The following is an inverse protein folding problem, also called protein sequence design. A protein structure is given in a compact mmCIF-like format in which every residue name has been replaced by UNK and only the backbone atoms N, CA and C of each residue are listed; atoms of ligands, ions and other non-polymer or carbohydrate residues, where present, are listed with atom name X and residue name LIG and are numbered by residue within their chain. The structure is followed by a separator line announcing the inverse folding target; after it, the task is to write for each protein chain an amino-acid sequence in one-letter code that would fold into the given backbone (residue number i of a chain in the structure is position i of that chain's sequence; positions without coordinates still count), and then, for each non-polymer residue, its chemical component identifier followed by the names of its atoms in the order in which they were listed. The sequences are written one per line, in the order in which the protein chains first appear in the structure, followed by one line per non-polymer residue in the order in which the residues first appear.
data_IF_030268442122
#
_entry.id   IF_030268442122
#
_cell.length_a   1.000
_cell.length_b   1.000
_cell.length_c   1.000
_cell.angle_alpha   90.00
_cell.angle_beta   90.00
_cell.angle_gamma   90.00
#
_symmetry.space_group_name_H-M   'P 1'
#
loop_
_entity.id
_entity.type
_entity.pdbx_description
1 polymer ?
#
# COMPACT_ATOMS: atom_id res chain seq x y z
N UNK A 1 8.03 2.70 -24.57
CA UNK A 1 7.92 1.01 -24.20
C UNK A 1 7.26 0.81 -23.14
N UNK A 2 6.68 0.02 -22.78
CA UNK A 2 6.17 -0.01 -21.08
C UNK A 2 7.30 -0.14 -20.79
N UNK A 3 7.41 0.12 -19.19
CA UNK A 3 8.35 0.53 -17.90
C UNK A 3 7.73 -0.17 -17.12
N UNK A 4 8.10 -1.07 -15.96
CA UNK A 4 7.90 -1.47 -14.80
C UNK A 4 8.06 -0.36 -13.77
N UNK A 5 6.87 -0.38 -13.08
CA UNK A 5 6.50 1.12 -11.87
C UNK A 5 7.58 0.36 -10.64
N UNK A 6 6.75 -0.34 -9.76
CA UNK A 6 7.56 -0.66 -8.52
C UNK A 6 8.15 -2.04 -8.41
N UNK A 7 8.90 -2.70 -7.70
CA UNK A 7 8.61 -4.31 -7.72
C UNK A 7 8.63 -4.29 -5.75
N UNK A 8 8.03 -5.43 -6.02
CA UNK A 8 7.77 -5.90 -4.16
C UNK A 8 8.59 -6.95 -4.02
N UNK A 9 9.45 -6.44 -2.41
CA UNK A 9 10.45 -7.18 -1.86
C UNK A 9 9.27 -8.86 -1.04
N UNK A 10 9.99 -10.30 -1.68
CA UNK A 10 9.18 -10.99 -1.18
C UNK A 10 9.86 -11.53 0.00
N UNK A 11 9.18 -10.57 1.17
CA UNK A 11 9.48 -10.50 2.74
C UNK A 11 8.56 -11.28 3.43
N UNK A 12 7.99 -12.38 3.07
CA UNK A 12 6.93 -13.04 3.88
C UNK A 12 7.28 -14.78 4.14
N UNK A 13 7.65 -15.35 5.14
CA UNK A 13 8.11 -16.34 5.28
C UNK A 13 7.66 -17.72 4.70
N UNK A 14 6.56 -17.88 3.36
CA UNK A 14 6.30 -18.71 2.91
C UNK A 14 7.34 -18.31 1.55
N UNK A 15 7.27 -17.47 0.98
CA UNK A 15 8.96 -17.19 0.25
C UNK A 15 10.55 -17.18 0.78
N UNK A 16 10.56 -17.32 1.60
CA UNK A 16 11.75 -17.35 2.37
C UNK A 16 12.54 -16.14 3.22
N UNK A 17 11.34 -15.13 3.57
CA UNK A 17 11.41 -13.88 4.00
C UNK A 17 11.37 -14.18 5.37
N UNK A 18 10.68 -13.14 6.33
CA UNK A 18 10.55 -13.35 7.85
C UNK A 18 9.59 -11.72 8.21
N UNK A 19 9.38 -12.11 9.24
CA UNK A 19 8.47 -11.10 10.26
C UNK A 19 9.35 -9.70 10.55
N UNK A 20 9.29 -8.56 10.26
CA UNK A 20 10.13 -7.37 10.66
C UNK A 20 9.77 -7.12 12.04
N UNK A 21 9.12 -7.85 12.70
CA UNK A 21 8.83 -7.56 14.48
C UNK A 21 9.78 -8.45 15.00
N UNK A 22 10.31 -9.61 14.46
CA UNK A 22 11.29 -10.55 15.35
C UNK A 22 12.38 -9.82 14.83
N UNK A 23 13.16 -9.73 16.14
CA UNK A 23 14.74 -9.25 15.61
C UNK A 23 16.00 -10.01 15.78
N UNK A 24 15.70 -11.47 15.18
CA UNK A 24 16.35 -12.43 15.37
C UNK A 24 16.81 -12.99 13.54
N UNK A 25 16.33 -14.52 13.27
CA UNK A 25 16.12 -14.91 12.28
C UNK A 25 15.43 -14.09 11.30
N UNK A 26 14.08 -13.76 11.90
CA UNK A 26 13.09 -13.27 10.77
C UNK A 26 13.58 -11.60 10.69
N UNK A 27 14.23 -10.52 11.21
CA UNK A 27 14.95 -9.56 10.32
C UNK A 27 15.84 -10.04 9.77
N UNK A 28 17.10 -11.31 9.66
CA UNK A 28 17.74 -11.45 8.79
C UNK A 28 17.36 -11.76 7.96
N UNK A 29 16.48 -12.64 7.55
CA UNK A 29 15.72 -12.86 5.96
C UNK A 29 15.02 -11.83 5.44
N UNK A 30 14.21 -10.97 6.07
CA UNK A 30 13.60 -9.72 5.84
C UNK A 30 14.62 -8.52 5.12
N UNK A 31 15.91 -8.53 5.55
CA UNK A 31 17.05 -7.47 5.01
C UNK A 31 17.46 -8.46 3.72
N UNK A 32 17.33 -9.60 3.80
CA UNK A 32 18.28 -10.39 2.74
C UNK A 32 16.88 -10.39 1.40
N UNK A 33 15.64 -10.45 1.88
CA UNK A 33 14.92 -10.63 0.62
C UNK A 33 15.21 -8.71 0.22
N UNK A 34 14.87 -7.55 1.26
CA UNK A 34 14.91 -6.33 0.74
C UNK A 34 16.36 -6.22 -0.02
N UNK A 35 17.44 -6.84 0.20
CA UNK A 35 18.62 -6.75 -0.58
C UNK A 35 18.31 -7.28 -2.19
N UNK A 36 17.87 -8.30 -2.08
CA UNK A 36 17.79 -9.03 -3.41
C UNK A 36 16.73 -8.15 -4.00
N UNK A 37 15.59 -7.44 -3.75
CA UNK A 37 14.97 -6.95 -4.85
C UNK A 37 15.26 -5.68 -5.07
N UNK A 38 16.62 -4.74 -4.11
CA UNK A 38 17.02 -3.34 -4.27
C UNK A 38 18.33 -3.92 -5.63
N UNK A 39 19.45 -4.84 -5.53
CA UNK A 39 20.12 -5.21 -6.31
C UNK A 39 19.20 -5.49 -7.81
N UNK A 40 18.26 -6.70 -8.24
CA UNK A 40 17.39 -7.05 -8.98
C UNK A 40 16.94 -5.78 -9.74
N UNK A 41 16.55 -4.61 -8.97
CA UNK A 41 15.37 -2.98 -9.23
C UNK A 41 16.89 -1.97 -9.44
N UNK A 42 17.97 -2.69 -8.86
CA UNK A 42 19.13 -1.34 -9.32
C UNK A 42 19.64 -1.81 -10.62
N UNK A 43 19.66 -3.03 -11.03
CA UNK A 43 19.88 -3.52 -12.48
C UNK A 43 18.80 -3.29 -13.98
N UNK A 44 17.75 -3.60 -13.17
CA UNK A 44 16.46 -3.21 -14.12
C UNK A 44 16.55 -1.60 -14.10
N UNK A 45 16.70 -0.77 -13.19
CA UNK A 45 17.21 0.91 -13.39
C UNK A 45 18.08 1.08 -14.61
N UNK A 46 19.20 0.54 -13.82
CA UNK A 46 20.66 0.79 -14.84
C UNK A 46 20.38 0.52 -16.81
N UNK A 47 19.53 -0.71 -16.78
CA UNK A 47 19.00 -0.95 -18.16
C UNK A 47 18.16 -0.47 -18.75
N UNK A 48 17.33 0.80 -18.25
CA UNK A 48 16.69 1.99 -18.01
C UNK A 48 15.20 1.10 -18.27
N UNK A 49 14.93 -0.37 -17.98
CA UNK A 49 13.43 -0.88 -17.69
C UNK A 49 12.36 -0.52 -16.31
N UNK A 50 13.46 0.06 -15.44
CA UNK A 50 12.67 0.65 -14.00
C UNK A 50 13.04 1.63 -14.11
N UNK A 51 12.38 3.32 -14.45
CA UNK A 51 13.14 3.91 -13.58
C UNK A 51 12.74 4.75 -12.50
N UNK A 52 11.65 4.48 -11.69
CA UNK A 52 11.02 4.59 -10.46
C UNK A 52 11.84 4.48 -9.65
N UNK A 53 12.40 3.44 -9.45
CA UNK A 53 13.20 3.17 -8.04
C UNK A 53 12.35 2.71 -6.69
N UNK A 54 11.47 2.81 -6.58
CA UNK A 54 10.54 2.16 -5.14
C UNK A 54 10.80 0.62 -5.56
N UNK A 55 10.75 -0.24 -4.06
CA UNK A 55 10.38 -1.54 -3.34
C UNK A 55 9.20 -1.30 -2.52
N UNK A 56 8.13 -2.44 -2.50
CA UNK A 56 7.23 -2.46 -2.22
C UNK A 56 7.75 -3.45 -0.72
N UNK A 57 7.35 -3.18 0.33
CA UNK A 57 7.55 -3.83 1.62
C UNK A 57 6.34 -3.50 2.33
N UNK A 58 6.41 -4.92 3.59
CA UNK A 58 5.38 -4.82 4.47
C UNK A 58 6.07 -5.64 5.77
N UNK A 59 5.42 -5.31 6.64
CA UNK A 59 5.80 -5.89 8.50
C UNK A 59 5.88 -7.40 8.48
N UNK A 60 5.25 -8.16 7.06
CA UNK A 60 5.31 -9.38 7.41
C UNK A 60 4.73 -10.41 8.69
N UNK A 61 4.21 -9.54 9.81
CA UNK A 61 3.75 -9.82 10.83
C UNK A 61 2.36 -9.69 11.18
N UNK A 62 1.69 -10.70 11.97
CA UNK A 62 0.28 -10.46 11.97
C UNK A 62 -0.24 -9.33 12.83
N UNK A 63 -1.24 -9.05 12.71
CA UNK A 63 -1.84 -8.44 13.45
C UNK A 63 -2.30 -8.49 14.46
N UNK A 64 -2.40 -9.82 14.75
CA UNK A 64 -3.10 -10.75 16.13
C UNK A 64 -1.42 -10.95 16.92
N UNK A 65 -0.39 -11.46 16.24
CA UNK A 65 0.69 -11.33 16.62
C UNK A 65 1.21 -10.01 17.24
N UNK A 66 1.32 -9.11 16.84
CA UNK A 66 1.91 -7.40 16.84
C UNK A 66 0.75 -7.18 18.42
N UNK A 67 -0.47 -7.56 17.86
CA UNK A 67 -1.34 -7.19 19.77
C UNK A 67 -1.07 -8.00 20.68
N UNK A 68 -0.24 -9.61 20.38
CA UNK A 68 0.28 -10.06 21.59
C UNK A 68 1.05 -9.13 22.66
N UNK A 69 0.82 -8.43 23.45
CA UNK A 69 1.71 -8.28 24.75
C UNK A 69 1.78 -6.54 24.22
N UNK A 70 3.61 -6.19 24.20
CA UNK A 70 3.74 -4.68 24.09
C UNK A 70 3.48 -4.08 22.62
N UNK A 71 2.49 -3.86 22.25
CA UNK A 71 2.31 -3.49 20.73
C UNK A 71 2.62 -2.02 20.42
N UNK A 72 3.52 -1.14 21.41
CA UNK A 72 4.35 0.00 21.43
C UNK A 72 5.95 -0.65 21.61
N UNK A 73 6.39 -1.42 21.96
CA UNK A 73 7.67 -2.13 21.82
C UNK A 73 7.81 -3.31 20.02
N UNK A 74 6.51 -3.50 20.00
CA UNK A 74 6.81 -4.36 19.20
C UNK A 74 6.76 -3.40 17.87
N UNK A 75 5.78 -2.08 17.42
CA UNK A 75 6.05 -0.71 16.46
C UNK A 75 7.26 -0.89 16.46
N UNK A 76 7.96 -0.29 17.67
CA UNK A 76 9.31 0.08 17.47
C UNK A 76 10.08 -0.93 16.77
N UNK A 77 10.60 -2.33 17.30
CA UNK A 77 10.94 -4.04 16.71
C UNK A 77 10.62 -3.86 14.70
N UNK A 78 9.19 -3.25 14.41
CA UNK A 78 9.63 -2.75 12.87
C UNK A 78 10.29 -1.97 12.88
N UNK A 79 9.70 -0.75 13.55
CA UNK A 79 10.80 0.40 12.74
C UNK A 79 12.14 0.06 12.40
N UNK A 80 12.82 -0.37 13.39
CA UNK A 80 14.27 -0.75 14.01
C UNK A 80 14.84 -1.53 12.11
N UNK A 81 13.49 -2.40 12.02
CA UNK A 81 13.97 -3.31 10.58
C UNK A 81 14.10 -2.64 9.44
N UNK A 82 12.93 -1.63 9.36
CA UNK A 82 12.44 -0.19 8.33
C UNK A 82 13.53 -0.01 8.40
N UNK A 83 14.20 0.71 9.14
CA UNK A 83 15.72 1.44 9.23
C UNK A 83 16.58 0.73 8.40
N UNK A 84 16.51 -0.21 9.06
CA UNK A 84 18.27 -1.13 7.87
C UNK A 84 17.74 -1.71 6.62
N UNK A 85 16.37 -1.69 6.49
CA UNK A 85 16.01 -2.07 5.46
C UNK A 85 16.25 -0.98 4.14
N UNK A 86 15.75 0.37 4.62
CA UNK A 86 16.18 1.61 3.82
C UNK A 86 17.65 1.83 3.92
N UNK A 87 17.89 1.84 4.72
CA UNK A 87 19.84 1.77 4.90
C UNK A 87 19.84 0.58 3.65
N UNK A 88 19.79 -0.63 3.86
CA UNK A 88 20.05 -1.69 2.75
C UNK A 88 19.60 -0.67 1.50
N UNK A 89 18.30 -0.44 1.00
CA UNK A 89 17.96 -0.37 0.04
C UNK A 89 18.94 1.22 -0.83
N UNK A 90 19.47 2.49 0.48
CA UNK A 90 19.99 3.16 -0.10
C UNK A 90 21.52 2.82 -0.84
N UNK A 91 22.15 1.90 -0.38
CA UNK A 91 22.98 0.92 -1.12
C UNK A 91 23.07 0.98 -2.65
N UNK A 92 21.68 0.44 -3.03
CA UNK A 92 21.02 0.51 -4.73
C UNK A 92 20.91 1.77 -5.08
N UNK A 93 20.30 3.09 -4.34
CA UNK A 93 19.86 4.05 -4.76
C UNK A 93 17.83 3.61 -5.10
N UNK A 94 17.61 2.96 -4.39
CA UNK A 94 16.49 2.08 -4.09
C UNK A 94 15.43 3.13 -2.68
N UNK A 95 14.33 3.62 -3.09
CA UNK A 95 13.41 4.15 -1.73
C UNK A 95 12.27 2.13 -1.91
N UNK A 96 11.85 2.78 -0.54
CA UNK A 96 11.24 1.83 0.36
C UNK A 96 9.45 2.33 0.17
N UNK A 97 8.53 1.72 -0.47
CA UNK A 97 7.45 2.43 0.19
C UNK A 97 6.49 1.01 0.55
N UNK A 98 6.15 1.36 1.83
CA UNK A 98 5.38 0.39 2.90
C UNK A 98 3.71 0.30 2.59
N UNK A 99 3.12 -0.86 1.88
CA UNK A 99 2.00 -0.70 1.46
C UNK A 99 0.89 -0.61 2.54
N UNK A 100 -0.13 0.17 2.40
CA UNK A 100 -1.31 0.68 3.40
C UNK A 100 -2.01 -0.35 3.53
N UNK A 101 -1.69 -1.63 3.98
CA UNK A 101 -2.40 -2.88 3.79
C UNK A 101 -2.94 -3.21 5.03
N UNK A 102 -4.37 -3.64 5.39
CA UNK A 102 -4.70 -4.09 6.91
C UNK A 102 -4.33 -5.25 7.44
N UNK A 103 -3.84 -6.44 6.60
CA UNK A 103 -3.49 -7.68 7.18
C UNK A 103 -1.83 -7.63 8.23
N UNK A 104 -1.54 -6.28 7.96
CA UNK A 104 -0.26 -6.53 8.60
C UNK A 104 0.05 -5.64 10.00
N UNK A 105 0.41 -6.26 10.77
CA UNK A 105 0.80 -5.40 12.51
C UNK A 105 2.07 -4.34 12.16
N UNK A 106 1.66 -3.46 13.01
CA UNK A 106 2.15 -2.04 12.85
C UNK A 106 1.48 -0.79 12.04
N UNK A 107 0.62 -1.80 10.85
CA UNK A 107 0.48 -0.95 9.35
C UNK A 107 -0.95 -0.71 9.30
N UNK A 108 -1.66 -1.77 10.06
CA UNK A 108 -3.46 -2.41 9.55
C UNK A 108 -4.15 -0.81 10.08
N UNK A 109 -3.56 0.45 10.29
CA UNK A 109 -4.35 1.46 10.38
C UNK A 109 -3.70 2.92 10.03
N UNK A 110 -4.30 3.71 9.50
CA UNK A 110 -3.93 4.64 9.04
C UNK A 110 -2.94 5.24 10.15
N UNK A 111 -3.59 5.83 11.51
CA UNK A 111 -1.87 5.95 12.81
C UNK A 111 -1.22 5.34 13.21
N UNK A 112 -1.62 3.91 13.28
CA UNK A 112 -0.16 2.94 13.23
C UNK A 112 0.72 3.02 11.79
N UNK A 113 0.50 3.58 10.70
CA UNK A 113 1.01 3.69 9.93
C UNK A 113 2.04 4.98 9.65
N UNK A 114 1.38 6.09 9.95
CA UNK A 114 1.83 7.67 10.85
C UNK A 114 3.11 7.19 11.83
N UNK A 115 2.40 6.28 12.54
CA UNK A 115 3.54 5.96 13.70
C UNK A 115 4.48 5.85 13.69
N UNK A 116 4.55 4.13 12.76
CA UNK A 116 5.86 3.57 12.33
C UNK A 116 6.49 4.70 11.50
N UNK A 117 6.07 5.29 10.53
CA UNK A 117 6.96 5.61 9.47
C UNK A 117 7.89 7.21 10.27
N UNK A 118 6.96 7.37 11.40
CA UNK A 118 7.19 8.92 12.10
C UNK A 118 8.42 7.94 12.60
N UNK A 119 8.22 6.85 13.42
CA UNK A 119 9.37 6.24 14.00
C UNK A 119 10.80 5.48 13.51
N UNK A 120 10.33 4.97 12.19
CA UNK A 120 11.44 4.76 11.37
C UNK A 120 12.41 5.64 10.72
N UNK A 121 11.95 7.38 10.59
CA UNK A 121 12.34 8.53 9.96
C UNK A 121 13.46 8.38 8.93
N UNK A 122 13.00 7.49 8.26
CA UNK A 122 14.11 7.37 6.72
C UNK A 122 13.78 8.40 5.73
N UNK A 123 14.44 8.89 4.68
CA UNK A 123 14.34 10.07 3.87
C UNK A 123 14.03 8.91 2.74
N UNK A 124 14.39 7.85 2.65
CA UNK A 124 14.20 6.62 1.37
C UNK A 124 13.06 5.24 1.63
N UNK A 125 12.24 5.68 2.46
CA UNK A 125 10.91 4.95 2.96
C UNK A 125 9.49 6.02 3.05
N UNK A 126 8.86 5.59 2.55
CA UNK A 126 7.52 6.23 2.57
C UNK A 126 6.57 4.88 2.33
N UNK A 127 5.36 5.50 2.07
CA UNK A 127 4.09 4.55 2.23
C UNK A 127 4.22 4.76 0.71
N UNK A 128 3.09 3.59 0.23
CA UNK A 128 1.88 3.09 -1.20
C UNK A 128 0.97 2.92 -0.46
N UNK A 129 0.18 4.15 -1.32
CA UNK A 129 -1.21 4.34 -1.04
C UNK A 129 -1.88 2.96 -2.10
N UNK A 130 -2.82 2.10 -1.78
CA UNK A 130 -3.82 1.19 -2.29
C UNK A 130 -5.10 1.76 -1.95
N UNK A 131 -5.95 2.11 -2.80
CA UNK A 131 -7.14 2.67 -2.61
C UNK A 131 -8.06 1.85 -1.98
N UNK A 132 -8.29 0.04 -1.94
CA UNK A 132 -8.85 -0.52 -1.79
C UNK A 132 -8.59 -0.79 -0.55
N UNK A 133 -6.82 -0.80 -0.18
CA UNK A 133 -6.89 -0.91 1.67
C UNK A 133 -7.25 0.10 2.11
N UNK A 134 -6.93 1.07 1.38
CA UNK A 134 -7.16 2.42 2.42
C UNK A 134 -8.83 3.11 2.52
N UNK A 135 -9.38 2.36 1.79
CA UNK A 135 -10.98 2.31 2.32
C UNK A 135 -10.93 1.86 3.65
N UNK A 136 -10.46 0.34 3.76
CA UNK A 136 -10.57 -0.51 5.24
C UNK A 136 -10.04 0.47 6.26
N UNK A 137 -8.91 1.43 6.34
CA UNK A 137 -9.04 2.01 7.00
C UNK A 137 -9.39 3.13 7.88
N UNK A 138 -10.52 3.52 7.00
CA UNK A 138 -11.32 4.18 7.15
C UNK A 138 -12.86 3.82 8.11
N UNK A 139 -12.53 2.68 7.76
CA UNK A 139 -14.04 1.56 8.33
C UNK A 139 -13.22 0.98 10.10
N UNK A 140 -11.76 0.92 10.03
CA UNK A 140 -11.19 0.46 11.49
C UNK A 140 -11.21 -1.14 11.37
N UNK A 141 -11.32 -1.77 9.91
CA UNK A 141 -11.53 -3.10 10.56
C UNK A 141 -10.68 -4.22 11.08
N UNK A 142 -9.46 -3.60 11.14
CA UNK A 142 -8.67 -4.60 12.33
C UNK A 142 -8.29 -3.25 13.20
N UNK A 143 -8.60 -1.99 13.26
CA UNK A 143 -8.45 -1.27 14.41
C UNK A 143 -9.40 -0.12 14.68
N UNK A 144 -10.63 -0.76 15.41
CA UNK A 144 -11.65 -0.22 15.38
C UNK A 144 -11.61 1.16 16.36
N UNK A 145 -10.64 1.18 16.83
CA UNK A 145 -9.96 2.66 17.67
C UNK A 145 -9.97 3.78 16.77
N UNK A 146 -9.41 3.08 15.35
CA UNK A 146 -9.05 4.27 14.51
C UNK A 146 -9.91 4.76 13.35
N UNK A 147 -11.53 4.07 13.63
CA UNK A 147 -12.44 4.43 12.55
C UNK A 147 -12.53 5.74 12.38
N UNK A 148 -13.29 5.86 11.34
CA UNK A 148 -13.53 7.11 10.44
C UNK A 148 -14.93 7.20 10.40
N UNK A 149 -15.72 6.07 9.94
CA UNK A 149 -17.05 5.89 9.15
C UNK A 149 -17.84 5.00 10.36
N UNK A 150 -19.29 5.68 10.67
CA UNK A 150 -19.76 4.85 11.56
C UNK A 150 -19.72 3.31 11.16
N UNK A 151 -20.19 2.73 12.71
CA UNK A 151 -20.18 0.78 12.63
C UNK A 151 -21.19 0.89 11.59
N UNK A 152 -21.20 -0.42 10.51
CA UNK A 152 -22.01 -0.76 9.47
C UNK A 152 -22.77 0.54 8.75
N UNK A 153 -22.15 1.28 8.18
CA UNK A 153 -21.96 2.83 7.30
C UNK A 153 -22.48 1.83 5.75
N UNK A 154 -23.57 2.60 5.61
CA UNK A 154 -24.60 2.46 4.75
C UNK A 154 -24.13 2.68 3.85
N UNK A 155 -23.23 3.47 3.45
CA UNK A 155 -22.59 3.96 1.68
C UNK A 155 -23.38 4.95 1.14
N UNK A 156 -24.84 5.17 1.80
CA UNK A 156 -25.46 6.17 1.15
C UNK A 156 -25.12 8.32 1.58
N UNK A 157 -24.06 8.20 2.69
CA UNK A 157 -23.55 9.39 2.64
C UNK A 157 -22.43 9.68 1.98
N UNK A 158 -22.03 10.66 0.69
CA UNK A 158 -21.05 10.26 0.03
C UNK A 158 -19.67 11.35 0.61
N UNK A 159 -20.63 12.42 1.15
CA UNK A 159 -19.43 13.66 1.78
C UNK A 159 -19.09 13.11 3.16
N UNK A 160 -19.92 12.00 3.61
CA UNK A 160 -18.99 11.70 4.77
C UNK A 160 -17.72 10.62 4.31
N UNK A 161 -18.34 9.52 3.07
CA UNK A 161 -17.17 8.83 3.04
C UNK A 161 -15.73 9.67 2.52
N UNK A 162 -15.90 10.83 1.43
CA UNK A 162 -15.15 11.77 1.00
C UNK A 162 -14.71 12.14 1.92
N UNK A 163 -14.86 12.66 3.40
CA UNK A 163 -14.01 13.08 4.35
C UNK A 163 -13.24 12.21 5.39
N UNK A 164 -13.91 10.75 5.90
CA UNK A 164 -13.13 9.84 6.00
C UNK A 164 -11.77 9.92 4.87
N UNK A 165 -11.89 9.46 3.97
CA UNK A 165 -11.12 9.29 3.29
C UNK A 165 -9.93 9.83 3.01
N UNK A 166 -10.45 11.37 2.45
CA UNK A 166 -9.56 12.37 2.62
C UNK A 166 -8.60 12.18 4.38
N UNK A 167 -9.54 12.49 5.02
CA UNK A 167 -8.78 12.53 6.35
C UNK A 167 -7.71 11.29 6.35
N UNK A 168 -7.73 10.24 5.80
CA UNK A 168 -6.63 9.36 5.84
C UNK A 168 -5.77 9.40 4.68
N UNK A 169 -5.33 9.93 3.68
CA UNK A 169 -4.96 10.58 2.44
C UNK A 169 -3.84 11.89 3.17
N UNK A 170 -5.00 12.66 3.89
CA UNK A 170 -4.06 13.69 4.54
C UNK A 170 -2.92 13.47 5.24
N UNK A 171 -3.22 12.49 5.90
CA UNK A 171 -2.51 12.01 7.41
C UNK A 171 -0.78 11.39 6.77
N UNK A 172 -1.60 10.33 5.15
CA UNK A 172 -0.33 9.83 4.96
C UNK A 172 0.46 10.44 3.79
N UNK A 173 -0.40 11.04 2.80
CA UNK A 173 0.10 12.15 1.63
C UNK A 173 1.40 12.42 1.83
N UNK A 174 1.88 12.58 3.08
CA UNK A 174 3.23 13.18 3.03
C UNK A 174 4.20 12.08 2.81
N UNK A 175 3.48 11.23 3.13
CA UNK A 175 5.38 9.87 2.63
C UNK A 175 4.45 8.96 1.41
N UNK A 176 3.63 9.77 0.63
CA UNK A 176 3.02 8.48 -0.32
C UNK A 176 4.11 8.53 -0.89
N UNK A 177 4.34 8.06 -2.23
CA UNK A 177 6.12 7.64 -3.03
C UNK A 177 5.43 6.85 -3.59
N UNK A 178 4.00 6.13 -3.86
CA UNK A 178 3.65 4.73 -4.28
C UNK A 178 2.31 4.95 -4.80
N UNK A 179 1.88 4.78 -5.58
CA UNK A 179 0.19 4.70 -5.62
C UNK A 179 -0.36 3.59 -6.33
N UNK A 180 -1.50 2.72 -5.87
CA UNK A 180 -1.94 2.02 -6.59
C UNK A 180 -3.96 2.31 -6.53
N UNK A 181 -4.04 2.52 -7.86
CA UNK A 181 -5.74 2.62 -8.45
C UNK A 181 -6.08 1.35 -7.55
N UNK A 182 -7.01 1.21 -7.18
CA UNK A 182 -7.82 0.29 -6.94
C UNK A 182 -9.33 0.53 -6.95
N UNK A 183 -10.15 -0.78 -6.75
CA UNK A 183 -11.70 -0.71 -5.66
C UNK A 183 -11.84 -1.97 -5.12
N UNK A 184 -12.87 -1.84 -3.66
CA UNK A 184 -12.80 -2.25 -3.23
C UNK A 184 -15.04 -2.22 -2.76
N UNK A 185 -15.34 -3.04 -2.37
CA UNK A 185 -16.62 -3.26 -2.22
C UNK A 185 -17.18 -3.08 -0.43
N UNK A 186 -15.88 -2.60 0.01
CA UNK A 186 -16.30 -2.68 1.35
C UNK A 186 -15.51 -3.97 2.64
N UNK A 187 -15.26 -4.77 1.90
CA UNK A 187 -14.98 -6.04 1.99
C UNK A 187 -13.86 -6.74 1.74
N UNK A 188 -13.64 -7.78 3.03
CA UNK A 188 -12.25 -8.42 2.98
C UNK A 188 -12.32 -9.22 2.33
N UNK A 189 -11.36 -10.22 2.12
CA UNK A 189 -11.03 -11.74 1.48
C UNK A 189 -9.79 -12.11 2.20
N UNK A 190 -9.94 -13.53 2.93
CA UNK A 190 -9.13 -14.60 3.45
C UNK A 190 -8.54 -15.30 2.85
N UNK A 191 -7.46 -15.77 2.76
CA UNK A 191 -6.52 -16.35 2.08
C UNK A 191 -5.35 -16.66 2.88
N UNK A 192 -5.15 -18.01 3.10
CA UNK A 192 -3.46 -18.12 3.51
C UNK A 192 -3.05 -17.22 5.04
N UNK A 193 -1.74 -16.65 4.21
CA UNK A 193 -1.10 -15.90 5.79
C UNK A 193 -1.91 -14.58 5.36
N UNK A 194 -2.69 -14.07 4.57
CA UNK A 194 -2.94 -13.35 4.67
C UNK A 194 -4.88 -13.05 6.00
N UNK A 195 -5.06 -13.59 6.61
CA UNK A 195 -5.99 -14.02 7.40
C UNK A 195 -7.54 -13.07 6.96
N UNK A 196 -7.13 -11.35 7.13
CA UNK A 196 -7.64 -10.39 5.99
C UNK A 196 -7.09 -9.44 5.53
N UNK A 197 -7.44 -9.06 4.05
CA UNK A 197 -6.74 -8.62 3.43
C UNK A 197 -8.27 -7.96 2.80
N UNK A 198 -7.62 -6.63 2.04
CA UNK A 198 -8.56 -6.04 1.50
C UNK A 198 -9.00 -6.57 0.07
N UNK A 199 -10.28 -7.03 -0.23
CA UNK A 199 -10.69 -7.32 -1.20
C UNK A 199 -10.98 -6.55 -2.69
N UNK A 200 -10.07 -6.98 -3.44
CA UNK A 200 -10.00 -5.76 -4.82
C UNK A 200 -11.10 -6.37 -5.40
N UNK A 201 -11.85 -5.30 -5.88
CA UNK A 201 -13.12 -6.35 -7.00
C UNK A 201 -12.73 -5.31 -7.94
N UNK A 202 -13.70 -5.26 -9.24
CA UNK A 202 -13.67 -4.89 -10.27
C UNK A 202 -13.69 -3.37 -10.30
N UNK A 203 -13.39 -2.71 -11.87
CA UNK A 203 -13.66 -1.18 -12.03
C UNK A 203 -15.43 -1.23 -11.76
N UNK A 204 -16.14 -1.57 -12.57
CA UNK A 204 -17.12 -1.67 -12.93
C UNK A 204 -18.00 -2.72 -11.95
N UNK A 205 -17.58 -3.29 -11.05
CA UNK A 205 -18.40 -3.68 -9.80
C UNK A 205 -19.26 -2.66 -9.20
N UNK A 206 -20.89 -3.88 -9.55
CA UNK A 206 -21.65 -2.61 -9.09
C UNK A 206 -22.35 -2.83 -7.22
N UNK A 207 -21.00 -2.95 -6.77
CA UNK A 207 -20.92 -2.84 -5.34
C UNK A 207 -20.24 -1.88 -4.58
N UNK A 208 -19.08 -1.44 -5.92
CA UNK A 208 -17.73 -0.84 -5.52
C UNK A 208 -18.52 0.79 -4.96
N UNK A 209 -17.30 0.86 -3.95
CA UNK A 209 -17.85 2.28 -3.10
C UNK A 209 -17.20 3.20 -3.54
N UNK A 210 -15.82 3.27 -4.29
CA UNK A 210 -14.91 4.22 -4.73
C UNK A 210 -15.52 4.78 -5.57
N UNK A 211 -15.86 6.22 -5.82
CA UNK A 211 -15.44 7.25 -7.15
C UNK A 211 -14.25 6.36 -7.53
N UNK A 212 -13.78 6.14 -8.47
CA UNK A 212 -11.88 5.81 -8.63
C UNK A 212 -11.03 7.03 -8.94
N UNK A 213 -12.14 7.76 -9.93
CA UNK A 213 -11.61 9.29 -10.45
C UNK A 213 -11.33 9.80 -9.32
N UNK A 214 -12.28 10.12 -8.64
CA UNK A 214 -12.59 11.50 -7.64
C UNK A 214 -11.48 10.95 -6.11
N UNK A 215 -11.60 9.73 -5.82
CA UNK A 215 -10.78 9.30 -4.95
C UNK A 215 -9.16 9.05 -4.78
N UNK A 216 -9.37 9.04 -6.20
CA UNK A 216 -7.58 8.79 -6.54
C UNK A 216 -6.83 10.60 -6.40
N UNK A 217 -7.65 11.29 -6.43
CA UNK A 217 -7.51 13.04 -6.34
C UNK A 217 -7.04 13.15 -5.26
N UNK A 218 -7.38 12.25 -4.03
CA UNK A 218 -7.48 12.71 -2.85
C UNK A 218 -5.94 12.43 -2.39
N UNK A 219 -5.43 11.29 -2.91
CA UNK A 219 -3.95 11.03 -2.66
C UNK A 219 -3.12 11.86 -4.08
N UNK A 220 -3.37 12.28 -5.07
CA UNK A 220 -2.36 12.57 -6.04
C UNK A 220 -2.27 14.36 -5.95
N UNK A 221 -3.20 14.93 -5.08
CA UNK A 221 -3.11 16.41 -5.09
C UNK A 221 -2.78 16.75 -3.46
N UNK A 222 -2.47 17.87 -3.55
CA UNK A 222 -2.68 18.32 -1.66
C UNK A 222 -3.70 18.98 -1.70
N UNK A 223 -3.71 19.44 -0.29
CA UNK A 223 -4.51 20.47 -0.01
C UNK A 223 -5.64 21.66 -0.81
N UNK A 224 -4.22 22.24 -1.51
CA UNK A 224 -4.96 23.41 -2.19
C UNK A 224 -5.22 22.75 -3.49
N UNK A 225 -5.59 21.48 -3.97
CA UNK A 225 -6.05 21.14 -5.19
C UNK A 225 -4.59 21.38 -6.46
N UNK A 226 -3.17 21.16 -5.68
CA UNK A 226 -1.81 20.95 -6.26
C UNK A 226 -1.78 19.64 -6.76
N UNK A 227 -1.12 19.33 -7.78
CA UNK A 227 -0.50 17.78 -7.76
C UNK A 227 0.60 17.71 -7.01
N UNK A 228 0.96 16.64 -6.53
CA UNK A 228 2.07 16.20 -5.11
C UNK A 228 3.18 16.08 -6.06
N UNK A 229 3.03 15.31 -7.38
CA UNK A 229 4.52 14.86 -8.11
C UNK A 229 4.94 14.09 -7.23
N UNK A 230 5.00 13.19 -6.39
CA UNK A 230 5.90 12.26 -5.39
C UNK A 230 5.78 11.07 -5.56
N UNK A 231 4.66 10.66 -6.55
CA UNK A 231 4.73 9.08 -6.94
C UNK A 231 5.57 9.44 -8.54
N UNK A 232 6.28 8.51 -8.86
CA UNK A 232 6.76 8.37 -10.53
C UNK A 232 5.86 7.84 -11.59
N UNK A 233 4.79 6.54 -11.30
CA UNK A 233 4.06 5.60 -11.96
C UNK A 233 3.09 6.05 -10.78
N UNK A 234 1.85 5.33 -11.44
CA UNK A 234 0.33 4.66 -10.85
C UNK A 234 0.12 3.41 -11.58
N UNK A 235 0.15 2.83 -10.81
CA UNK A 235 -0.71 1.28 -11.17
C UNK A 235 -1.87 0.94 -11.09
N UNK A 236 -2.62 -0.58 -10.95
CA UNK A 236 -4.20 -0.66 -10.99
C UNK A 236 -3.90 -2.02 -10.13
N UNK A 237 -4.51 -1.82 -9.15
CA UNK A 237 -4.04 -3.25 -8.11
C UNK A 237 -5.31 -4.19 -8.53
N UNK A 238 -5.32 -5.28 -9.01
CA UNK A 238 -6.00 -6.50 -8.94
C UNK A 238 -5.58 -7.52 -8.39
N UNK A 239 -5.00 -7.79 -7.42
CA UNK A 239 -4.06 -9.22 -6.76
C UNK A 239 -4.51 -10.06 -6.54
N UNK A 240 -6.30 -10.01 -6.23
CA UNK A 240 -7.24 -10.41 -6.42
C UNK A 240 -8.13 -11.83 -7.68
N UNK A 241 -8.07 -11.00 -8.15
CA UNK A 241 -8.93 -11.50 -9.55
C UNK A 241 -8.51 -12.73 -9.82
N UNK A 242 -9.73 -13.61 -10.30
CA UNK A 242 -9.85 -15.06 -10.69
C UNK A 242 -8.91 -14.90 -11.83
N UNK A 243 -7.99 -16.15 -12.65
CA UNK A 243 -7.91 -16.26 -13.64
C UNK A 243 -8.48 -16.21 -14.86
N UNK A 244 -9.85 -16.43 -14.96
CA UNK A 244 -11.16 -16.27 -15.55
C UNK A 244 -10.68 -15.13 -15.73
N UNK A 245 -10.92 -14.27 -14.92
CA UNK A 245 -11.32 -12.56 -15.31
C UNK A 245 -9.95 -11.97 -15.88
N UNK A 246 -8.95 -12.56 -15.53
CA UNK A 246 -7.56 -12.37 -16.17
C UNK A 246 -7.60 -12.16 -17.44
N UNK A 247 -7.54 -13.30 -17.82
CA UNK A 247 -7.96 -13.57 -19.00
C UNK A 247 -9.24 -13.23 -20.36
N UNK A 248 -10.13 -12.57 -19.68
CA UNK A 248 -11.26 -11.40 -20.29
C UNK A 248 -10.30 -10.42 -20.85
N UNK A 249 -9.99 -10.00 -21.88
CA UNK A 249 -9.60 -8.64 -22.66
C UNK A 249 -10.63 -7.60 -21.99
N UNK A 250 -12.11 -7.52 -22.01
CA UNK A 250 -12.55 -6.76 -21.27
C UNK A 250 -12.24 -6.15 -20.07
N UNK A 251 -11.47 -7.05 -19.48
CA UNK A 251 -11.22 -6.23 -17.81
C UNK A 251 -9.93 -5.42 -18.35
N UNK A 252 -8.83 -6.06 -19.07
CA UNK A 252 -7.75 -5.17 -19.37
C UNK A 252 -8.40 -3.53 -19.56
N UNK A 253 -9.45 -4.04 -20.74
CA UNK A 253 -9.87 -2.39 -21.49
C UNK A 253 -10.52 -1.52 -20.86
N UNK A 254 -11.46 -2.14 -19.76
CA UNK A 254 -12.15 -1.29 -18.56
C UNK A 254 -10.94 -0.85 -17.50
N UNK A 255 -9.71 -1.56 -17.09
CA UNK A 255 -8.82 -0.74 -16.10
C UNK A 255 -7.90 0.14 -16.55
N UNK A 256 -8.14 0.12 -17.96
CA UNK A 256 -7.17 1.12 -19.18
C UNK A 256 -7.95 2.19 -19.00
N UNK A 257 -9.05 2.16 -19.42
CA UNK A 257 -10.28 3.54 -19.57
C UNK A 257 -9.90 4.17 -18.18
N UNK A 258 -10.61 3.22 -16.64
CA UNK A 258 -10.09 4.08 -15.75
C UNK A 258 -9.16 4.70 -15.34
N UNK A 259 -7.66 4.21 -15.58
CA UNK A 259 -6.56 4.35 -15.50
C UNK A 259 -6.82 5.73 -16.36
N UNK A 260 -6.63 5.35 -17.55
CA UNK A 260 -6.96 6.87 -18.01
C UNK A 260 -7.77 7.82 -17.61
N UNK A 261 -8.63 8.08 -17.26
CA UNK A 261 -9.28 8.90 -16.25
C UNK A 261 -8.85 9.45 -15.30
N UNK A 262 -8.30 8.54 -14.42
CA UNK A 262 -7.40 8.62 -13.54
C UNK A 262 -6.48 9.78 -14.16
N UNK A 263 -5.73 9.25 -14.92
CA UNK A 263 -4.59 10.02 -15.81
C UNK A 263 -4.66 11.44 -16.27
N UNK A 264 -6.17 11.76 -16.57
CA UNK A 264 -6.56 12.87 -17.42
C UNK A 264 -6.88 14.05 -16.64
N UNK A 265 -7.45 13.29 -15.48
CA UNK A 265 -7.90 14.82 -14.11
C UNK A 265 -6.89 14.50 -13.28
N UNK A 266 -5.72 13.66 -13.14
CA UNK A 266 -4.75 14.23 -12.07
C UNK A 266 -3.95 14.29 -12.95
N UNK A 267 -3.47 14.79 -13.93
CA UNK A 267 -2.16 15.81 -14.84
C UNK A 267 -1.05 14.48 -14.82
N UNK A 268 -1.15 13.21 -14.69
CA UNK A 268 0.04 12.15 -15.20
C UNK A 268 -0.27 12.00 -16.35
N UNK A 269 1.50 11.88 -17.26
CA UNK A 269 1.46 12.45 -18.65
C UNK A 269 2.77 11.64 -18.72
#
# INVERSE_FOLDING_TARGET
GLKIGSLVAPVWPPTGGGAAMDPGAGRGKFLEAVEKACKIGANLRRWGFRPSGVIRIDSATGVSEWAEGDSEAHTQAIADTFRQAAAVASQYGESLAAEGEICWGGMHSWKKMVRLLELADKPNLGFQADMAHTLLYTLGYNAPEDRLLPEGFAFDDPAKLDAAYQQVADALRPWTIDFHVAQNDATVFGSGSHDKTGRHCQVSDPNGKLDIVKHAGFWLRNADGNLTRRCEHICWDGCMFPNAMLEDPKTWNTILDAMIKVRDAHGWN
#
